data_IF_341676753876
#
_entry.id   IF_341676753876
#
_cell.length_a   1.000
_cell.length_b   1.000
_cell.length_c   1.000
_cell.angle_alpha   90.00
_cell.angle_beta   90.00
_cell.angle_gamma   90.00
#
_symmetry.space_group_name_H-M   'P 1'
#
loop_
_entity.id
_entity.type
_entity.pdbx_description
1 polymer ?
#
# COMPACT_ATOMS: atom_id res chain seq x y z
N UNK A 1 -7.59 -23.74 18.81
CA UNK A 1 -6.16 -23.63 18.21
C UNK A 1 -4.97 -23.38 19.74
N UNK A 2 -4.22 -23.87 18.98
CA UNK A 2 -2.83 -23.83 19.75
C UNK A 2 -2.01 -22.37 19.64
N UNK A 3 -1.02 -21.66 20.45
CA UNK A 3 -0.48 -20.61 20.22
C UNK A 3 0.10 -20.59 18.85
N UNK A 4 1.08 -22.51 18.67
CA UNK A 4 1.50 -22.70 17.18
C UNK A 4 0.57 -22.59 16.21
N UNK A 5 -0.58 -22.99 16.52
CA UNK A 5 -2.10 -23.12 15.07
C UNK A 5 -2.05 -21.80 14.75
N UNK A 6 -1.92 -20.84 15.76
CA UNK A 6 -1.76 -19.10 15.04
C UNK A 6 -0.96 -18.44 14.33
N UNK A 7 0.01 -19.00 15.26
CA UNK A 7 1.87 -18.61 14.54
C UNK A 7 1.87 -18.54 13.01
N UNK A 8 1.30 -20.07 13.11
CA UNK A 8 1.25 -20.77 11.42
C UNK A 8 0.49 -20.38 10.63
N UNK A 9 -0.77 -19.89 10.77
CA UNK A 9 -1.64 -19.22 10.25
C UNK A 9 -0.90 -17.42 10.20
N UNK A 10 -0.41 -16.81 10.91
CA UNK A 10 -0.05 -15.53 10.35
C UNK A 10 1.03 -15.73 9.46
N UNK A 11 2.20 -16.44 9.88
CA UNK A 11 3.09 -16.72 9.08
C UNK A 11 2.65 -17.51 7.34
N UNK A 12 1.71 -18.05 7.36
CA UNK A 12 1.31 -18.35 6.15
C UNK A 12 0.22 -17.09 5.24
N UNK A 13 -0.43 -16.20 6.00
CA UNK A 13 -1.31 -14.58 5.81
C UNK A 13 0.45 -14.03 5.15
N UNK A 14 1.36 -13.64 5.73
CA UNK A 14 2.49 -12.94 5.34
C UNK A 14 3.12 -13.42 3.96
N UNK A 15 3.33 -14.52 3.85
CA UNK A 15 3.67 -15.14 2.90
C UNK A 15 3.10 -14.97 1.64
N UNK A 16 1.79 -15.02 2.20
CA UNK A 16 0.74 -15.37 0.62
C UNK A 16 0.73 -13.53 0.48
N UNK A 17 0.66 -12.69 1.01
CA UNK A 17 0.81 -11.12 0.79
C UNK A 17 1.90 -10.66 0.11
N UNK A 18 3.23 -11.12 0.37
CA UNK A 18 4.79 -11.14 -0.13
C UNK A 18 4.48 -11.57 -1.56
N UNK A 19 4.13 -12.98 -1.36
CA UNK A 19 4.10 -13.34 -3.03
C UNK A 19 3.20 -12.77 -4.28
N UNK A 20 1.78 -12.53 -3.32
CA UNK A 20 1.07 -11.30 -4.39
C UNK A 20 1.89 -10.27 -4.32
N UNK A 21 2.33 -9.50 -3.70
CA UNK A 21 3.03 -8.28 -3.84
C UNK A 21 3.99 -8.65 -5.11
N UNK A 22 5.03 -9.37 -5.32
CA UNK A 22 6.00 -9.68 -5.76
C UNK A 22 5.10 -9.80 -7.67
N UNK A 23 4.17 -10.90 -7.24
CA UNK A 23 3.50 -10.47 -9.05
C UNK A 23 3.04 -9.82 -9.44
N UNK A 24 2.65 -8.63 -8.23
CA UNK A 24 2.00 -7.21 -9.00
C UNK A 24 2.70 -5.91 -8.97
N UNK A 25 3.45 -5.73 -8.41
CA UNK A 25 4.70 -4.55 -8.30
C UNK A 25 5.25 -3.86 -9.32
N UNK A 26 5.31 -4.83 -10.59
CA UNK A 26 5.87 -4.63 -12.09
C UNK A 26 4.71 -3.83 -12.73
N UNK A 27 3.26 -3.70 -12.17
CA UNK A 27 2.23 -3.28 -12.74
C UNK A 27 2.18 -2.09 -12.53
N UNK A 28 2.59 -1.27 -11.15
CA UNK A 28 2.00 -0.17 -10.64
C UNK A 28 3.53 0.93 -10.99
N UNK A 29 2.93 1.77 -10.58
CA UNK A 29 3.95 3.08 -11.16
C UNK A 29 4.04 3.99 -10.04
N UNK A 30 3.78 3.73 -8.55
CA UNK A 30 3.72 4.60 -7.50
C UNK A 30 3.87 3.82 -6.31
N UNK A 31 4.64 3.74 -5.61
CA UNK A 31 4.70 3.67 -3.80
C UNK A 31 3.87 4.30 -2.82
N UNK A 32 3.17 4.00 -2.32
CA UNK A 32 2.68 5.60 -1.18
C UNK A 32 2.60 4.63 0.13
N UNK A 33 3.22 5.40 0.55
CA UNK A 33 3.32 5.08 2.10
C UNK A 33 2.46 6.32 2.82
N UNK A 34 1.57 5.95 3.99
CA UNK A 34 0.90 6.74 5.30
C UNK A 34 1.67 6.05 6.57
N UNK A 35 1.35 6.71 7.68
CA UNK A 35 0.96 6.75 8.98
C UNK A 35 0.55 5.27 9.04
N UNK A 36 -0.06 4.50 8.65
CA UNK A 36 -1.20 3.50 8.62
C UNK A 36 -0.75 2.18 7.61
N UNK A 37 -0.49 2.47 6.10
CA UNK A 37 -0.51 1.59 5.06
C UNK A 37 0.47 2.01 4.10
N UNK A 38 0.53 1.27 3.09
CA UNK A 38 1.69 1.20 2.34
C UNK A 38 0.65 0.53 1.50
N UNK A 39 0.65 1.50 0.16
CA UNK A 39 0.13 1.19 -1.31
C UNK A 39 0.87 1.16 -2.53
N UNK A 40 0.52 0.23 -3.31
CA UNK A 40 0.92 0.89 -4.96
C UNK A 40 -0.09 1.11 -5.63
N UNK A 41 0.37 1.80 -6.59
CA UNK A 41 -0.98 2.71 -7.69
C UNK A 41 -0.09 3.02 -8.51
N UNK A 42 -1.46 3.36 -9.52
CA UNK A 42 -1.03 4.07 -10.82
C UNK A 42 -1.35 5.58 -11.02
N UNK A 43 -2.09 6.26 -9.85
CA UNK A 43 -1.73 7.54 -10.26
C UNK A 43 -2.46 8.08 -8.70
N UNK A 44 -1.52 9.35 -8.40
CA UNK A 44 -2.01 9.67 -7.22
C UNK A 44 -1.94 11.28 -7.15
N UNK A 45 -2.32 11.74 -6.28
CA UNK A 45 -2.50 13.31 -6.44
C UNK A 45 -2.71 13.69 -4.94
N UNK A 46 -2.15 14.68 -4.35
CA UNK A 46 -2.01 15.43 -3.33
C UNK A 46 -1.88 16.25 -2.75
N UNK A 47 -3.16 16.53 -2.34
CA UNK A 47 -3.66 18.01 -1.57
C UNK A 47 -3.18 18.35 -0.50
N UNK A 48 -3.24 19.79 -0.12
CA UNK A 48 -3.05 20.39 1.03
C UNK A 48 -4.93 21.18 1.26
N UNK A 49 -5.15 20.62 2.77
CA UNK A 49 -6.54 21.14 2.68
C UNK A 49 -6.57 22.02 4.29
N UNK A 50 -6.99 23.42 4.22
CA UNK A 50 -6.67 24.46 5.23
C UNK A 50 -8.17 25.06 5.54
N UNK A 51 -8.99 25.14 5.05
CA UNK A 51 -10.08 25.73 4.93
C UNK A 51 -10.69 25.89 6.40
N UNK A 52 -10.64 25.87 7.13
CA UNK A 52 -11.13 25.30 8.65
C UNK A 52 -10.56 25.09 9.79
N UNK A 53 -9.05 24.54 9.48
CA UNK A 53 -8.30 24.50 11.00
C UNK A 53 -6.41 24.03 10.49
N UNK A 54 -6.38 23.22 11.66
CA UNK A 54 -5.00 22.80 11.09
C UNK A 54 -4.84 22.29 9.64
N UNK A 55 -3.54 21.78 8.89
CA UNK A 55 -3.03 21.43 7.42
C UNK A 55 -3.67 19.89 7.89
N UNK A 56 -3.99 19.73 6.68
CA UNK A 56 -3.87 18.22 5.89
C UNK A 56 -3.77 17.66 4.91
N UNK A 57 -3.18 16.62 4.79
CA UNK A 57 -3.03 16.28 3.05
C UNK A 57 -4.11 15.31 3.02
N UNK A 58 -4.90 15.61 1.68
CA UNK A 58 -5.70 14.42 0.91
C UNK A 58 -5.19 14.19 0.12
N UNK A 59 -5.06 12.47 0.61
CA UNK A 59 -3.93 12.11 -0.93
C UNK A 59 -5.28 10.94 -1.16
N UNK A 60 -5.59 11.08 -2.87
CA UNK A 60 -5.75 10.27 -3.82
C UNK A 60 -5.09 9.61 -4.94
N UNK A 61 -5.46 8.26 -5.01
CA UNK A 61 -4.97 6.76 -5.60
C UNK A 61 -6.08 6.71 -6.29
N UNK A 62 -5.36 6.11 -7.46
CA UNK A 62 -6.19 5.20 -8.74
C UNK A 62 -5.59 4.23 -8.76
N UNK A 63 -6.24 2.86 -9.42
CA UNK A 63 -5.88 1.68 -9.64
C UNK A 63 -5.06 1.06 -8.39
N UNK A 64 -5.13 1.15 -7.32
CA UNK A 64 -4.18 1.23 -6.20
C UNK A 64 -4.20 -0.90 -5.20
N UNK A 65 -3.44 -0.79 -5.35
CA UNK A 65 -3.39 -2.27 -4.30
C UNK A 65 -2.72 -1.81 -2.85
N UNK A 66 -3.58 -2.57 -1.92
CA UNK A 66 -2.95 -2.18 -0.62
C UNK A 66 -2.27 -3.53 0.12
N UNK A 67 -0.81 -2.93 1.01
CA UNK A 67 -0.29 -3.81 1.77
C UNK A 67 -0.83 -4.00 2.95
N UNK A 68 -1.62 -5.10 3.02
CA UNK A 68 -2.74 -5.45 4.38
C UNK A 68 -3.05 -7.05 4.42
N UNK A 69 -2.14 -7.64 5.63
CA UNK A 69 -2.37 -9.48 5.86
C UNK A 69 -3.90 -9.52 5.50
N UNK A 70 -4.96 -8.41 6.42
CA UNK A 70 -6.45 -8.63 6.83
C UNK A 70 -7.23 -8.28 6.07
N UNK A 71 -6.95 -8.07 4.48
CA UNK A 71 -7.78 -7.51 3.69
C UNK A 71 -8.25 -9.00 2.50
N UNK A 72 -9.62 -9.02 2.55
CA UNK A 72 -9.69 -10.42 1.47
C UNK A 72 -9.64 -9.78 0.19
N UNK A 73 -9.51 -8.68 -0.10
CA UNK A 73 -9.14 -8.19 -1.86
C UNK A 73 -8.23 -7.23 -1.35
N UNK A 74 -7.51 -6.72 -1.99
CA UNK A 74 -6.29 -5.81 -1.98
C UNK A 74 -6.34 -4.90 -3.18
N UNK A 75 -6.84 -4.99 -4.07
CA UNK A 75 -6.70 -4.13 -5.30
C UNK A 75 -8.04 -3.21 -4.78
N UNK A 76 -8.20 -1.66 -5.35
CA UNK A 76 -9.22 -0.64 -5.07
C UNK A 76 -9.46 0.29 -6.33
N UNK A 77 -10.24 0.42 -6.91
CA UNK A 77 -10.39 1.34 -7.98
C UNK A 77 -9.99 2.70 -7.91
N UNK A 78 -10.41 2.90 -6.15
CA UNK A 78 -10.16 4.77 -5.77
C UNK A 78 -10.21 4.55 -4.53
N UNK A 79 -8.81 5.14 -3.71
CA UNK A 79 -8.37 5.11 -2.33
C UNK A 79 -8.27 6.82 -1.91
N UNK A 80 -8.73 7.22 -0.95
CA UNK A 80 -8.38 8.56 -0.61
C UNK A 80 -8.40 8.41 1.19
N UNK A 81 -7.01 8.85 1.23
CA UNK A 81 -6.25 8.85 2.29
C UNK A 81 -6.85 10.20 3.29
N UNK A 82 -6.96 10.93 4.52
CA UNK A 82 -7.29 12.09 4.91
C UNK A 82 -5.62 12.00 5.89
N UNK A 83 -5.05 12.74 6.49
CA UNK A 83 -3.62 12.37 7.18
C UNK A 83 -3.06 13.74 7.25
N UNK A 84 -2.95 14.03 8.75
CA UNK A 84 -2.17 15.16 9.30
C UNK A 84 -0.78 14.50 9.34
N UNK A 85 -0.35 13.57 9.21
CA UNK A 85 1.11 12.81 8.64
C UNK A 85 1.64 12.71 7.64
N UNK A 86 2.69 12.70 7.75
CA UNK A 86 3.59 12.35 6.47
C UNK A 86 3.21 11.44 6.07
N UNK A 87 3.18 11.89 4.16
CA UNK A 87 3.27 11.09 3.24
C UNK A 87 4.16 10.89 2.37
N UNK A 88 4.45 9.57 2.29
CA UNK A 88 5.84 9.67 1.18
C UNK A 88 5.56 8.85 -0.28
N UNK A 89 5.62 9.70 -1.33
CA UNK A 89 5.28 9.23 -2.68
C UNK A 89 6.54 9.23 -3.20
N UNK A 90 6.63 7.71 -3.97
CA UNK A 90 7.71 7.11 -4.47
C UNK A 90 7.22 6.83 -6.43
N UNK A 91 8.28 7.36 -6.85
CA UNK A 91 7.80 6.57 -8.40
C UNK A 91 9.01 5.51 -8.87
N UNK A 92 7.92 4.63 -8.90
CA UNK A 92 9.14 3.37 -9.65
C UNK A 92 9.44 3.24 -11.00
N UNK A 93 11.25 3.16 -10.66
CA UNK A 93 11.45 3.15 -12.24
C UNK A 93 11.19 1.76 -13.02
N UNK A 94 10.65 1.64 -14.18
CA UNK A 94 11.02 0.80 -14.84
C UNK A 94 11.29 -0.21 -15.50
N UNK A 95 12.96 -0.60 -14.33
CA UNK A 95 13.38 -1.80 -14.60
C UNK A 95 14.49 -1.75 -13.65
N UNK A 96 14.05 -1.11 -12.41
CA UNK A 96 14.28 -1.56 -10.74
C UNK A 96 14.10 -2.21 -9.68
N UNK A 97 12.79 -3.08 -10.02
CA UNK A 97 12.19 -4.02 -9.36
C UNK A 97 12.98 -4.96 -9.40
N UNK A 98 14.31 -5.39 -8.90
CA UNK A 98 15.24 -6.69 -8.53
C UNK A 98 14.15 -7.25 -7.62
N UNK A 99 12.93 -8.02 -7.75
CA UNK A 99 12.49 -9.14 -7.25
C UNK A 99 13.87 -9.87 -6.39
N UNK A 100 13.64 -10.17 -5.24
CA UNK A 100 14.79 -11.05 -4.59
C UNK A 100 14.13 -12.51 -5.37
N UNK A 101 15.59 -13.56 -5.73
CA UNK A 101 14.72 -14.72 -6.00
C UNK A 101 13.89 -15.73 -5.00
N UNK A 102 13.05 -16.21 -5.85
CA UNK A 102 12.19 -17.25 -5.14
C UNK A 102 13.12 -18.68 -3.88
#
# INVERSE_FOLDING_TARGET
MSAEDLERYENEMELSLYREYRDVVGIFKYVVETDRRLYLCNAVDVKVRSESGDAYFEVTMADAWVWDIYRPARFAKNVKVLTFKDVNVEELQDSDVKLPPA
#
